data_IF_954283143208
#
_entry.id   IF_954283143208
#
_cell.length_a   1.000
_cell.length_b   1.000
_cell.length_c   1.000
_cell.angle_alpha   90.00
_cell.angle_beta   90.00
_cell.angle_gamma   90.00
#
_symmetry.space_group_name_H-M   'P 1'
#
loop_
_entity.id
_entity.type
_entity.pdbx_description
1 polymer ?
#
# COMPACT_ATOMS: atom_id res chain seq x y z
N UNK A 1 24.93 38.45 -2.57
CA UNK A 1 24.23 38.16 -3.45
C UNK A 1 23.95 36.49 -3.52
N UNK A 2 22.37 36.36 -3.24
CA UNK A 2 21.29 35.19 -2.68
C UNK A 2 21.73 33.96 -3.68
N UNK A 3 21.86 32.63 -3.19
CA UNK A 3 22.09 31.66 -4.36
C UNK A 3 20.73 30.98 -4.48
N UNK A 4 20.09 31.34 -5.38
CA UNK A 4 18.26 30.31 -5.98
C UNK A 4 18.73 29.12 -6.40
N UNK A 5 18.53 28.28 -5.18
CA UNK A 5 18.53 27.01 -4.85
C UNK A 5 17.14 26.51 -5.46
N UNK A 6 17.37 26.26 -6.93
CA UNK A 6 16.31 25.82 -7.71
C UNK A 6 16.19 23.83 -7.34
N UNK A 7 15.22 23.75 -7.20
CA UNK A 7 14.08 22.51 -6.75
C UNK A 7 14.02 22.53 -7.84
N UNK A 8 14.11 21.35 -8.39
CA UNK A 8 13.89 20.63 -9.33
C UNK A 8 12.57 19.91 -9.32
N UNK A 9 11.23 20.14 -9.34
CA UNK A 9 9.95 19.79 -9.03
C UNK A 9 10.15 18.67 -10.38
N UNK A 10 10.19 17.31 -10.02
CA UNK A 10 9.93 16.20 -11.03
C UNK A 10 8.56 16.11 -11.30
N UNK A 11 7.81 17.25 -12.52
CA UNK A 11 6.74 17.38 -13.05
C UNK A 11 6.65 16.56 -14.09
N UNK A 12 6.52 15.04 -13.34
CA UNK A 12 5.99 13.73 -14.73
C UNK A 12 4.16 14.40 -14.98
N UNK A 13 4.08 15.64 -15.74
CA UNK A 13 2.72 15.93 -15.73
C UNK A 13 2.38 15.15 -16.94
N UNK A 14 1.86 14.22 -16.74
CA UNK A 14 0.61 13.87 -17.32
C UNK A 14 -1.12 14.60 -17.49
N UNK A 15 -1.25 15.24 -18.35
CA UNK A 15 -2.34 15.62 -18.50
C UNK A 15 -3.61 15.44 -17.08
N UNK A 16 -3.91 16.08 -16.42
CA UNK A 16 -4.77 15.75 -15.19
C UNK A 16 -5.91 15.26 -15.81
N UNK A 17 -6.83 14.30 -15.83
CA UNK A 17 -8.08 13.50 -16.27
C UNK A 17 -8.87 14.22 -15.60
N UNK A 18 -9.56 15.15 -16.17
CA UNK A 18 -10.38 15.59 -16.13
C UNK A 18 -12.05 14.17 -15.30
N UNK A 19 -13.06 14.88 -14.57
CA UNK A 19 -13.82 13.54 -13.72
C UNK A 19 -14.87 13.74 -14.88
N UNK A 20 -15.06 12.02 -15.59
CA UNK A 20 -15.57 12.27 -16.68
C UNK A 20 -16.85 11.14 -16.25
N UNK A 21 -16.89 10.95 -15.23
CA UNK A 21 -18.35 10.73 -14.24
C UNK A 21 -19.12 11.39 -13.20
N UNK A 22 -20.37 11.07 -13.08
CA UNK A 22 -21.56 11.39 -12.37
C UNK A 22 -21.64 10.35 -10.56
N UNK A 23 -22.01 9.79 -11.45
CA UNK A 23 -22.46 8.35 -10.41
C UNK A 23 -21.00 7.06 -10.02
N UNK A 24 -20.96 6.59 -9.09
CA UNK A 24 -20.16 5.64 -8.26
C UNK A 24 -21.25 4.67 -7.58
N UNK A 25 -21.36 3.10 -7.94
CA UNK A 25 -22.19 2.21 -7.13
C UNK A 25 -21.09 1.16 -7.16
N UNK A 26 -21.48 0.11 -6.25
CA UNK A 26 -20.95 -1.10 -5.91
C UNK A 26 -21.78 -1.96 -6.05
N UNK A 27 -21.31 -3.20 -7.11
CA UNK A 27 -22.35 -4.19 -7.99
C UNK A 27 -22.19 -5.39 -7.49
N UNK A 28 -22.55 -6.14 -6.68
CA UNK A 28 -22.29 -7.84 -6.32
C UNK A 28 -22.04 -7.96 -8.21
N UNK A 29 -21.06 -8.78 -8.26
CA UNK A 29 -20.85 -9.68 -9.23
C UNK A 29 -21.16 -10.93 -9.00
N UNK A 30 -20.38 -12.00 -7.71
CA UNK A 30 -20.79 -13.39 -7.71
C UNK A 30 -20.63 -13.48 -6.02
N UNK A 31 -20.91 -14.32 -5.60
CA UNK A 31 -21.11 -15.15 -4.02
C UNK A 31 -19.28 -13.88 -3.77
N UNK A 32 -19.58 -13.14 -2.48
CA UNK A 32 -18.80 -12.26 -1.40
C UNK A 32 -17.45 -11.61 -3.12
N UNK A 33 -18.02 -11.16 -4.37
CA UNK A 33 -17.16 -10.39 -5.20
C UNK A 33 -18.09 -9.66 -5.59
N UNK A 34 -17.11 -8.02 -5.93
CA UNK A 34 -17.69 -6.79 -6.19
C UNK A 34 -17.22 -6.05 -6.93
N UNK A 35 -17.55 -5.27 -7.44
CA UNK A 35 -17.16 -4.38 -8.68
C UNK A 35 -17.61 -2.92 -8.67
N UNK A 36 -17.08 -2.24 -8.96
CA UNK A 36 -17.11 -0.62 -8.48
C UNK A 36 -17.76 -0.19 -9.76
N UNK A 37 -18.51 0.36 -10.25
CA UNK A 37 -19.44 1.18 -11.20
C UNK A 37 -19.14 2.34 -11.12
N UNK A 38 -18.46 3.20 -12.65
CA UNK A 38 -18.86 4.87 -12.90
C UNK A 38 -19.91 4.79 -14.00
N UNK A 39 -20.90 5.41 -13.71
CA UNK A 39 -21.76 6.05 -14.61
C UNK A 39 -22.63 4.26 -15.28
N UNK A 40 -22.45 3.69 -14.71
CA UNK A 40 -23.15 1.87 -14.63
C UNK A 40 -22.03 1.59 -15.78
N UNK A 41 -20.60 1.88 -15.83
CA UNK A 41 -19.51 1.25 -16.51
C UNK A 41 -18.85 0.94 -15.94
N UNK A 42 -18.57 -0.15 -15.94
CA UNK A 42 -17.34 -1.31 -15.08
C UNK A 42 -16.03 -0.72 -14.88
N UNK A 43 -15.57 -0.15 -13.80
CA UNK A 43 -14.24 0.49 -13.44
C UNK A 43 -13.43 -0.92 -13.90
N UNK A 44 -12.06 0.09 -14.76
CA UNK A 44 -11.25 -0.62 -14.89
C UNK A 44 -9.78 -0.79 -14.63
N UNK A 45 -8.93 -1.32 -14.61
CA UNK A 45 -7.56 -1.22 -14.41
C UNK A 45 -6.82 -0.66 -15.38
N UNK A 46 -5.33 0.22 -15.25
CA UNK A 46 -4.58 0.73 -16.25
C UNK A 46 -4.28 -0.13 -17.59
N UNK A 47 -4.78 -1.58 -16.87
CA UNK A 47 -3.82 -2.84 -18.15
C UNK A 47 -5.09 -3.44 -18.80
N UNK A 48 -6.54 -2.55 -18.27
CA UNK A 48 -7.88 -2.65 -18.93
C UNK A 48 -8.90 -4.11 -18.36
N UNK A 49 -8.12 -4.79 -17.26
CA UNK A 49 -8.79 -5.45 -16.70
C UNK A 49 -10.04 -5.24 -15.91
N UNK A 50 -11.22 -5.50 -15.26
CA UNK A 50 -12.17 -5.25 -14.32
C UNK A 50 -12.04 -5.26 -13.04
N UNK A 51 -11.82 -3.82 -12.52
CA UNK A 51 -11.66 -4.29 -10.88
C UNK A 51 -12.93 -5.15 -10.47
N UNK A 52 -12.62 -6.08 -9.66
CA UNK A 52 -12.79 -6.87 -8.81
C UNK A 52 -12.41 -7.12 -7.33
N UNK A 53 -13.08 -7.07 -5.87
CA UNK A 53 -12.82 -7.48 -4.78
C UNK A 53 -13.49 -8.19 -4.14
N UNK A 54 -13.38 -8.84 -3.94
CA UNK A 54 -13.67 -10.31 -2.67
C UNK A 54 -14.10 -9.70 -1.00
N UNK A 55 -14.36 -8.57 -1.01
CA UNK A 55 -15.16 -7.89 0.37
C UNK A 55 -15.40 -6.52 0.19
N UNK A 56 -17.12 -6.24 0.22
CA UNK A 56 -17.50 -5.77 0.58
C UNK A 56 -17.52 -4.16 0.94
N UNK A 57 -16.98 -4.13 2.02
CA UNK A 57 -16.04 -3.20 2.49
C UNK A 57 -15.02 -2.45 2.02
N UNK A 58 -14.05 -3.17 1.35
CA UNK A 58 -13.41 -2.88 0.54
C UNK A 58 -13.76 -2.14 -0.72
N UNK A 59 -15.13 -2.57 -1.31
CA UNK A 59 -15.77 -2.04 -2.52
C UNK A 59 -15.89 -0.64 -2.45
N UNK A 60 -16.38 -0.56 -1.07
CA UNK A 60 -17.48 0.47 -0.78
C UNK A 60 -16.39 1.82 -0.35
N UNK A 61 -14.90 1.54 0.19
CA UNK A 61 -14.47 2.52 0.65
C UNK A 61 -13.27 2.65 -0.90
N UNK A 62 -13.65 1.75 -1.81
CA UNK A 62 -13.06 2.16 -3.44
C UNK A 62 -13.85 3.16 -3.90
N UNK A 63 -15.55 2.90 -3.85
CA UNK A 63 -16.09 3.63 -4.34
C UNK A 63 -16.49 5.32 -3.82
N UNK A 64 -16.23 5.58 -2.51
CA UNK A 64 -15.76 6.58 -1.89
C UNK A 64 -14.59 7.41 -2.51
N UNK A 65 -13.60 6.45 -2.41
CA UNK A 65 -12.18 7.22 -3.24
C UNK A 65 -12.56 8.03 -4.50
N UNK A 66 -13.50 7.37 -5.44
CA UNK A 66 -14.03 7.60 -6.59
C UNK A 66 -15.10 8.82 -6.67
N UNK A 67 -15.70 8.76 -5.74
CA UNK A 67 -17.05 9.48 -5.30
C UNK A 67 -16.28 11.00 -4.68
N UNK A 68 -15.30 10.92 -4.04
CA UNK A 68 -14.86 12.20 -3.36
C UNK A 68 -13.93 12.61 -4.81
N UNK A 69 -13.73 12.13 -5.95
CA UNK A 69 -12.87 13.66 -6.69
C UNK A 69 -13.92 14.17 -7.08
N UNK A 70 -13.41 15.80 -7.45
CA UNK A 70 -13.73 17.00 -7.87
C UNK A 70 -13.28 17.08 -9.45
N UNK A 71 -12.93 18.26 -9.76
CA UNK A 71 -12.83 18.11 -11.26
C UNK A 71 -11.76 17.66 -11.64
N UNK A 72 -10.79 17.10 -11.06
CA UNK A 72 -9.90 15.99 -11.81
C UNK A 72 -9.90 14.32 -10.82
N UNK A 73 -9.42 13.71 -11.29
CA UNK A 73 -9.20 12.62 -10.97
C UNK A 73 -7.84 12.49 -10.36
N UNK A 74 -7.52 12.87 -9.30
CA UNK A 74 -6.25 12.31 -8.80
C UNK A 74 -5.88 11.14 -8.04
N UNK A 75 -4.92 9.80 -8.42
CA UNK A 75 -4.88 9.05 -8.04
C UNK A 75 -3.53 8.49 -6.80
N UNK A 76 -3.23 9.96 -6.53
CA UNK A 76 -2.17 10.04 -5.33
C UNK A 76 -3.41 9.66 -4.09
N UNK A 77 -4.39 10.07 -4.14
CA UNK A 77 -5.28 10.34 -3.27
C UNK A 77 -6.23 9.39 -3.10
N UNK A 78 -5.93 8.07 -3.86
CA UNK A 78 -6.87 6.79 -4.40
C UNK A 78 -6.03 6.17 -4.14
N UNK A 79 -5.45 5.85 -2.74
CA UNK A 79 -4.52 4.59 -2.23
C UNK A 79 -5.14 3.34 -2.40
N UNK A 80 -6.37 2.96 -2.05
CA UNK A 80 -6.87 1.44 -2.07
C UNK A 80 -7.11 0.99 -3.51
N UNK A 81 -7.54 2.42 -4.53
CA UNK A 81 -7.62 2.27 -5.94
C UNK A 81 -6.36 2.15 -6.40
N UNK A 82 -4.92 2.24 -6.03
CA UNK A 82 -3.91 2.04 -6.92
C UNK A 82 -3.58 0.48 -5.88
N UNK A 83 -3.88 0.77 -4.97
CA UNK A 83 -3.14 -1.15 -4.63
C UNK A 83 -3.99 -2.04 -5.41
N UNK A 84 -4.79 -1.86 -5.49
CA UNK A 84 -6.09 -2.65 -6.32
C UNK A 84 -5.71 -3.06 -7.55
N UNK A 85 -5.05 -1.73 -8.36
CA UNK A 85 -4.81 -1.96 -9.69
C UNK A 85 -3.09 -2.95 -10.05
N UNK A 86 -2.47 -2.69 -8.99
CA UNK A 86 -1.29 -2.91 -8.65
C UNK A 86 -1.25 -4.49 -8.44
N UNK A 87 -2.14 -4.84 -7.56
CA UNK A 87 -2.23 -6.17 -7.21
C UNK A 87 -2.99 -6.95 -8.17
N UNK A 88 -3.98 -6.61 -9.26
CA UNK A 88 -4.61 -7.09 -9.87
C UNK A 88 -3.78 -7.41 -11.38
N UNK A 89 -3.35 -6.27 -11.54
CA UNK A 89 -2.53 -5.70 -13.19
C UNK A 89 -0.70 -6.85 -12.95
N UNK A 90 -0.45 -6.93 -11.59
CA UNK A 90 0.82 -7.55 -11.32
C UNK A 90 1.59 -7.06 -12.01
N UNK A 91 2.46 -5.76 -12.53
CA UNK A 91 2.91 -4.96 -12.98
C UNK A 91 4.07 -6.32 -13.77
N UNK A 92 5.11 -6.57 -12.48
CA UNK A 92 6.29 -7.25 -12.51
C UNK A 92 6.29 -9.05 -12.31
N UNK A 93 4.59 -9.19 -12.97
CA UNK A 93 4.58 -10.73 -13.24
C UNK A 93 5.07 -11.32 -11.77
N UNK A 94 4.97 -10.97 -10.28
CA UNK A 94 5.27 -12.04 -9.50
C UNK A 94 4.55 -13.11 -8.97
N UNK A 95 5.06 -13.98 -8.95
CA UNK A 95 4.78 -15.06 -7.79
C UNK A 95 4.11 -14.63 -6.62
N UNK A 96 3.39 -15.29 -5.84
CA UNK A 96 2.60 -15.26 -4.35
C UNK A 96 3.98 -15.58 -3.54
N UNK A 97 4.71 -16.58 -4.30
CA UNK A 97 6.42 -17.25 -3.32
C UNK A 97 7.59 -16.43 -4.17
N UNK A 98 7.19 -15.54 -4.80
CA UNK A 98 8.61 -14.51 -5.01
C UNK A 98 8.59 -13.32 -4.58
N UNK A 99 7.16 -12.76 -4.08
CA UNK A 99 6.44 -11.98 -3.28
C UNK A 99 6.77 -12.53 -1.45
N UNK A 100 6.52 -13.39 -1.30
CA UNK A 100 7.08 -13.37 -0.12
C UNK A 100 8.66 -13.60 0.42
N UNK A 101 9.08 -13.86 -0.76
CA UNK A 101 11.11 -14.33 -0.53
C UNK A 101 11.10 -13.07 -1.24
N UNK A 102 10.88 -11.94 -1.77
CA UNK A 102 10.99 -10.28 -1.39
C UNK A 102 10.68 -9.78 -0.29
N UNK A 103 9.74 -9.61 0.29
CA UNK A 103 9.26 -9.49 1.53
C UNK A 103 10.31 -9.75 2.68
N UNK A 104 10.58 -11.11 2.69
CA UNK A 104 11.46 -11.93 3.72
C UNK A 104 12.75 -11.40 3.94
N UNK A 105 13.51 -11.05 2.59
CA UNK A 105 14.69 -10.16 2.53
C UNK A 105 15.02 -8.76 3.41
N UNK A 106 13.73 -8.42 3.63
CA UNK A 106 13.62 -7.07 4.50
C UNK A 106 13.55 -7.18 5.48
N UNK A 107 13.02 -8.77 6.55
CA UNK A 107 12.98 -9.08 7.78
C UNK A 107 14.52 -8.99 8.22
N UNK A 108 15.57 -9.40 7.32
CA UNK A 108 16.82 -9.77 8.09
C UNK A 108 17.60 -8.20 8.44
N UNK A 109 16.99 -7.41 7.87
CA UNK A 109 17.81 -6.01 7.54
C UNK A 109 16.28 -4.91 8.67
N UNK A 110 15.85 -5.76 9.14
CA UNK A 110 14.55 -4.76 9.48
C UNK A 110 14.91 -4.03 11.10
N UNK A 111 14.81 -2.68 11.20
CA UNK A 111 15.06 -1.91 12.00
C UNK A 111 15.12 -2.18 13.57
N UNK A 112 13.75 -2.93 13.64
CA UNK A 112 13.73 -3.41 14.87
C UNK A 112 14.65 -4.07 15.71
N UNK A 113 15.03 -4.64 14.74
CA UNK A 113 16.08 -5.37 15.29
C UNK A 113 17.66 -5.32 15.83
N UNK A 114 17.98 -3.54 15.03
CA UNK A 114 19.13 -2.86 15.47
C UNK A 114 18.91 -2.09 16.92
N UNK A 115 18.89 -2.26 18.15
CA UNK A 115 18.85 -1.50 19.25
C UNK A 115 19.86 -0.89 19.50
N UNK A 116 20.24 0.73 20.05
CA UNK A 116 21.37 1.31 19.90
C UNK A 116 22.14 0.81 21.53
N UNK A 117 23.45 0.31 21.04
CA UNK A 117 23.64 0.18 22.72
C UNK A 117 24.28 1.50 22.77
N UNK A 118 25.15 2.26 22.12
CA UNK A 118 25.74 3.51 22.54
C UNK A 118 25.28 4.39 23.34
N UNK A 119 24.08 4.93 23.07
CA UNK A 119 23.22 5.76 23.92
C UNK A 119 22.24 5.17 24.74
N UNK A 120 22.18 4.84 25.85
CA UNK A 120 21.68 4.03 26.76
C UNK A 120 19.81 4.29 27.36
N UNK A 121 19.45 5.67 26.44
CA UNK A 121 18.13 6.16 26.89
C UNK A 121 17.95 5.81 25.09
N UNK A 122 17.88 5.99 24.40
CA UNK A 122 17.35 5.56 23.05
C UNK A 122 17.60 4.55 22.84
N UNK A 123 18.10 3.30 23.05
CA UNK A 123 18.25 1.78 23.33
C UNK A 123 17.05 1.48 24.50
N UNK A 124 16.80 2.45 25.60
CA UNK A 124 15.69 1.42 26.55
C UNK A 124 14.39 2.19 25.94
N UNK A 125 14.72 3.39 25.08
CA UNK A 125 12.90 3.39 24.42
C UNK A 125 12.70 2.63 23.80
N UNK A 126 13.56 2.10 22.48
CA UNK A 126 13.57 1.40 21.80
C UNK A 126 13.34 -0.41 22.21
N UNK A 127 13.60 -0.30 23.44
CA UNK A 127 13.58 -2.18 24.06
C UNK A 127 11.81 -1.98 24.24
N UNK A 128 11.35 -0.96 24.81
CA UNK A 128 9.96 -0.58 25.57
C UNK A 128 8.91 -0.52 24.21
N UNK A 129 9.23 0.29 23.40
CA UNK A 129 8.01 0.37 21.98
C UNK A 129 8.63 -0.77 21.34
N UNK A 130 9.77 -1.33 20.80
CA UNK A 130 9.84 -2.59 19.99
C UNK A 130 9.74 -4.29 20.49
N UNK A 131 10.18 -3.97 21.85
CA UNK A 131 10.62 -5.16 22.31
C UNK A 131 8.95 -6.15 22.47
N UNK A 132 7.32 -5.36 22.79
CA UNK A 132 6.61 -5.58 22.36
C UNK A 132 6.11 -6.59 21.07
N UNK A 133 6.54 -5.94 20.11
CA UNK A 133 6.61 -6.23 18.98
C UNK A 133 6.87 -7.54 18.65
N UNK A 134 8.92 -7.67 19.01
CA UNK A 134 9.65 -8.85 18.40
C UNK A 134 9.07 -9.86 19.63
N UNK A 135 8.42 -9.85 20.75
CA UNK A 135 7.92 -10.64 22.11
C UNK A 135 6.51 -11.32 21.08
N UNK A 136 5.93 -10.27 20.42
CA UNK A 136 4.20 -11.11 19.70
C UNK A 136 4.99 -11.74 18.43
N UNK A 137 5.74 -11.16 18.04
CA UNK A 137 5.92 -12.13 17.01
C UNK A 137 6.55 -13.49 17.17
N UNK A 138 7.21 -13.74 18.39
CA UNK A 138 8.14 -14.93 18.61
C UNK A 138 7.20 -15.73 19.50
N UNK A 139 6.16 -15.21 20.23
CA UNK A 139 5.19 -15.96 21.05
C UNK A 139 4.25 -16.69 19.99
N UNK A 140 3.57 -15.70 19.46
CA UNK A 140 2.27 -16.19 18.62
C UNK A 140 2.25 -16.06 17.39
N UNK A 141 3.26 -16.09 16.39
CA UNK A 141 3.71 -17.53 15.63
C UNK A 141 4.78 -17.91 15.69
N UNK A 142 4.87 -19.65 15.08
CA UNK A 142 6.53 -19.89 15.65
C UNK A 142 7.30 -19.64 14.62
N UNK A 143 7.79 -18.35 14.46
CA UNK A 143 8.82 -17.73 14.00
C UNK A 143 10.02 -18.20 15.40
N UNK A 144 10.98 -18.88 14.89
CA UNK A 144 12.16 -18.35 15.81
C UNK A 144 13.27 -17.81 15.17
N UNK A 145 12.69 -16.34 15.65
CA UNK A 145 13.42 -15.09 15.18
C UNK A 145 15.08 -15.63 16.83
N UNK A 146 15.74 -16.30 15.85
CA UNK A 146 16.95 -16.58 16.96
C UNK A 146 17.92 -15.33 16.55
N UNK A 147 17.87 -14.06 17.49
CA UNK A 147 18.55 -12.69 17.82
C UNK A 147 19.94 -13.23 16.79
N UNK A 148 20.31 -11.84 15.85
CA UNK A 148 21.87 -12.61 15.32
C UNK A 148 22.31 -10.65 15.69
N UNK A 149 22.18 -10.80 17.64
CA UNK A 149 22.68 -9.74 17.65
C UNK A 149 24.17 -10.21 18.22
N UNK A 150 24.70 -10.72 17.27
CA UNK A 150 26.27 -11.04 17.75
C UNK A 150 26.93 -10.08 16.64
N UNK A 151 27.33 -9.15 16.29
CA UNK A 151 28.57 -8.46 15.91
C UNK A 151 28.37 -7.27 15.90
#
# INVERSE_FOLDING_TARGET
MQQLRMILVRCFATRPISRFYKSVDVMPVDLNRFSIRLDQRPLKTPKGRILTVDSEPLALCIAVEWSSQRANVDLARMHLTTLCFTAIDNPNQLTNGQVVDDLLKHLESDTIFFIDDQLPELGQMQRDKWGPIIQWATVSNAFYLRFVAQH
#
